data_IF_120052118400
#
_entry.id   IF_120052118400
#
_cell.length_a   1.000
_cell.length_b   1.000
_cell.length_c   1.000
_cell.angle_alpha   90.00
_cell.angle_beta   90.00
_cell.angle_gamma   90.00
#
_symmetry.space_group_name_H-M   'P 1'
#
loop_
_entity.id
_entity.type
_entity.pdbx_description
1 polymer ?
#
# COMPACT_ATOMS: atom_id res chain seq x y z
N UNK A 1 0.29 -12.15 3.68
CA UNK A 1 -1.37 -11.92 3.15
C UNK A 1 -2.03 -11.27 3.53
N UNK A 2 -1.82 -10.24 3.36
CA UNK A 2 -2.75 -9.08 3.06
C UNK A 2 -2.18 -7.66 2.78
N UNK A 3 -3.07 -6.97 2.29
CA UNK A 3 -2.38 -5.21 1.72
C UNK A 3 -3.56 -3.88 1.85
N UNK A 4 -3.25 -3.31 2.78
CA UNK A 4 -4.93 -2.36 3.32
C UNK A 4 -3.52 -1.05 2.43
N UNK A 5 -4.60 0.07 2.37
CA UNK A 5 -3.15 1.72 2.40
C UNK A 5 -4.65 2.44 2.83
N UNK A 6 -4.37 3.60 3.54
CA UNK A 6 -5.35 4.29 3.67
C UNK A 6 -4.25 5.81 3.42
N UNK A 7 -4.97 6.74 3.21
CA UNK A 7 -4.62 8.06 2.61
C UNK A 7 -5.77 9.22 3.31
N UNK A 8 -4.55 10.44 3.84
CA UNK A 8 -5.42 11.28 4.63
C UNK A 8 -5.04 12.82 3.84
N UNK A 9 -5.85 13.12 3.11
CA UNK A 9 -5.58 14.19 2.10
C UNK A 9 -6.31 15.53 2.86
N UNK A 10 -6.67 16.95 2.22
CA UNK A 10 -6.82 17.91 2.94
C UNK A 10 -8.60 17.74 2.35
N UNK A 11 -9.16 17.58 1.70
CA UNK A 11 -10.54 17.02 1.60
C UNK A 11 -11.13 15.99 2.35
N UNK A 12 -10.28 15.01 2.98
CA UNK A 12 -10.70 13.88 3.40
C UNK A 12 -9.91 12.63 3.28
N UNK A 13 -10.34 11.43 3.88
CA UNK A 13 -10.09 10.32 4.08
C UNK A 13 -10.25 8.79 2.66
N UNK A 14 -9.24 8.45 2.38
CA UNK A 14 -9.53 6.93 1.70
C UNK A 14 -8.41 5.84 1.95
N UNK A 15 -9.78 4.70 2.33
CA UNK A 15 -9.33 3.53 2.70
C UNK A 15 -9.55 2.56 1.51
N UNK A 16 -8.54 1.57 1.46
CA UNK A 16 -8.56 0.29 0.51
C UNK A 16 -8.17 -1.30 1.34
N UNK A 17 -8.86 -1.90 0.95
CA UNK A 17 -8.31 -3.27 1.95
C UNK A 17 -8.61 -4.43 0.77
N UNK A 18 -8.11 -5.51 1.09
CA UNK A 18 -7.91 -6.43 0.59
C UNK A 18 -8.66 -7.64 1.24
N UNK A 19 -8.99 -8.69 1.15
CA UNK A 19 -9.41 -9.85 1.48
C UNK A 19 -9.31 -11.04 1.43
N UNK A 20 -8.11 -11.51 0.97
CA UNK A 20 -7.25 -12.67 1.23
C UNK A 20 -6.55 -12.32 2.44
N UNK A 21 -7.40 -13.95 2.97
CA UNK A 21 -6.10 -14.08 4.61
C UNK A 21 -5.96 -15.69 4.53
N UNK A 22 -4.77 -15.35 5.60
CA UNK A 22 -3.95 -17.07 5.77
C UNK A 22 -4.92 -16.98 7.22
N UNK A 23 -5.68 -18.35 7.46
CA UNK A 23 -6.24 -18.59 8.77
C UNK A 23 -5.28 -19.74 9.26
N UNK A 24 -4.57 -20.80 8.38
CA UNK A 24 -3.65 -21.56 8.67
C UNK A 24 -3.10 -22.31 7.51
N UNK A 25 -2.69 -23.27 7.98
CA UNK A 25 -1.64 -24.23 7.07
C UNK A 25 -2.73 -24.99 5.64
N UNK A 26 -2.51 -24.36 4.56
CA UNK A 26 -3.12 -24.52 3.55
C UNK A 26 -4.96 -23.77 3.20
N UNK A 27 -4.94 -23.09 5.03
CA UNK A 27 -6.34 -22.48 5.09
C UNK A 27 -6.21 -21.03 4.36
N UNK A 28 -6.72 -20.58 3.36
CA UNK A 28 -6.64 -19.35 2.46
C UNK A 28 -8.22 -19.05 2.68
N UNK A 29 -8.51 -17.80 2.78
CA UNK A 29 -9.89 -17.67 3.03
C UNK A 29 -10.51 -16.24 3.05
N UNK A 30 -11.48 -15.41 2.72
CA UNK A 30 -11.54 -14.10 2.75
C UNK A 30 -12.42 -13.65 3.96
N UNK A 31 -11.91 -12.85 4.60
CA UNK A 31 -12.07 -12.04 5.93
C UNK A 31 -12.08 -10.64 5.64
N UNK A 32 -13.14 -10.19 5.64
CA UNK A 32 -12.61 -8.22 5.83
C UNK A 32 -11.75 -7.87 6.86
N UNK A 33 -11.03 -6.95 6.37
CA UNK A 33 -10.03 -6.42 7.00
C UNK A 33 -10.25 -4.87 7.44
N UNK A 34 -11.46 -4.52 6.99
CA UNK A 34 -11.69 -2.70 7.35
C UNK A 34 -12.84 -3.12 8.10
N UNK A 35 -12.96 -2.39 9.10
CA UNK A 35 -14.39 -1.88 10.22
C UNK A 35 -14.75 -0.66 10.70
N UNK A 36 -15.59 -0.17 10.22
CA UNK A 36 -16.02 1.11 10.46
C UNK A 36 -17.07 1.31 11.96
N UNK A 37 -16.52 2.20 12.70
CA UNK A 37 -17.14 2.72 13.79
C UNK A 37 -17.75 3.93 13.54
N UNK A 38 -18.74 4.30 13.29
CA UNK A 38 -19.67 5.66 12.71
C UNK A 38 -20.54 5.73 13.91
N UNK A 39 -20.72 6.62 14.56
CA UNK A 39 -21.96 7.78 15.09
C UNK A 39 -22.52 8.65 14.24
N UNK A 40 -23.48 8.78 13.52
CA UNK A 40 -23.52 9.63 12.36
C UNK A 40 -23.81 11.14 13.05
N UNK A 41 -23.28 12.50 12.52
CA UNK A 41 -22.92 13.19 13.39
C UNK A 41 -22.47 13.84 14.59
N UNK A 42 -21.35 12.74 14.71
CA UNK A 42 -20.66 12.91 16.05
C UNK A 42 -18.94 12.51 15.14
N UNK A 43 -19.36 11.18 15.17
CA UNK A 43 -17.89 10.57 14.61
C UNK A 43 -17.86 9.42 13.51
N UNK A 44 -16.54 9.70 12.84
CA UNK A 44 -16.88 8.40 11.71
C UNK A 44 -15.11 8.12 11.86
N UNK A 45 -15.01 6.56 12.34
CA UNK A 45 -13.58 6.25 12.36
C UNK A 45 -13.52 4.41 12.18
N UNK A 46 -12.34 4.01 10.89
CA UNK A 46 -12.25 3.09 10.34
C UNK A 46 -10.62 2.63 10.89
N UNK A 47 -11.12 1.05 11.00
CA UNK A 47 -10.17 0.25 11.22
C UNK A 47 -9.75 -0.59 10.44
N UNK A 48 -8.38 -1.01 10.03
CA UNK A 48 -7.82 -1.61 9.18
C UNK A 48 -6.85 -2.40 9.88
N UNK A 49 -6.85 -3.87 9.64
CA UNK A 49 -6.22 -4.71 10.03
C UNK A 49 -5.20 -5.16 9.16
N UNK A 50 -4.04 -5.84 9.54
CA UNK A 50 -3.17 -7.04 8.82
C UNK A 50 -2.37 -7.63 10.03
N UNK A 51 -1.85 -8.56 10.06
CA UNK A 51 -0.57 -9.50 10.58
C UNK A 51 -1.51 -11.05 11.09
N UNK A 52 -1.67 -11.38 12.06
CA UNK A 52 -2.11 -12.79 12.57
C UNK A 52 -3.62 -12.70 12.68
N UNK A 53 -4.50 -12.94 12.24
CA UNK A 53 -5.97 -12.90 12.20
C UNK A 53 -6.30 -13.60 13.54
N UNK A 54 -6.21 -14.42 14.30
CA UNK A 54 -6.77 -14.28 15.80
C UNK A 54 -6.09 -13.52 16.25
N UNK A 55 -5.34 -12.55 16.19
CA UNK A 55 -4.75 -11.69 17.13
C UNK A 55 -5.44 -10.30 16.67
N UNK A 56 -5.66 -10.23 15.26
CA UNK A 56 -6.10 -8.77 15.04
C UNK A 56 -8.06 -8.88 15.10
N UNK A 57 -8.76 -10.15 14.92
CA UNK A 57 -10.02 -10.62 16.02
C UNK A 57 -10.41 -10.41 17.06
N UNK A 58 -9.09 -10.67 17.54
CA UNK A 58 -9.50 -10.53 18.97
C UNK A 58 -8.93 -8.94 19.81
N UNK A 59 -8.15 -7.84 19.01
CA UNK A 59 -8.40 -6.57 19.13
C UNK A 59 -9.40 -6.05 18.70
N UNK A 60 -9.86 -6.54 17.48
CA UNK A 60 -11.25 -5.87 17.56
C UNK A 60 -12.51 -5.96 18.27
N UNK A 61 -12.22 -7.63 18.88
CA UNK A 61 -13.21 -8.13 19.94
C UNK A 61 -13.19 -7.11 20.98
N UNK A 62 -12.04 -6.97 21.37
CA UNK A 62 -11.91 -6.06 22.67
C UNK A 62 -12.07 -4.77 22.27
N UNK A 63 -12.19 -3.90 21.03
CA UNK A 63 -12.53 -2.59 21.02
C UNK A 63 -14.05 -2.45 20.82
N UNK A 64 -14.81 -3.45 20.43
CA UNK A 64 -16.18 -3.67 19.68
C UNK A 64 -17.18 -3.70 21.01
N UNK A 65 -16.55 -4.38 22.21
CA UNK A 65 -17.23 -4.19 23.29
C UNK A 65 -17.63 -3.28 23.87
N UNK A 66 -18.89 -3.01 24.26
CA UNK A 66 -19.17 -1.72 25.04
C UNK A 66 -18.87 -1.69 26.53
N UNK A 67 -18.88 -1.46 27.25
CA UNK A 67 -18.43 -1.37 28.82
C UNK A 67 -20.08 -1.12 29.65
N UNK A 68 -20.71 -2.05 29.97
CA UNK A 68 -21.97 -1.51 30.77
C UNK A 68 -21.77 -0.09 31.96
N UNK A 69 -20.72 -0.05 31.75
CA UNK A 69 -20.57 1.17 32.52
C UNK A 69 -19.20 1.72 32.98
N UNK A 70 -19.29 3.39 32.42
CA UNK A 70 -18.38 3.95 32.39
C UNK A 70 -16.69 3.58 31.94
N UNK A 71 -16.43 2.93 31.15
CA UNK A 71 -15.66 2.48 30.67
C UNK A 71 -14.95 3.56 29.72
N UNK A 72 -13.47 3.38 29.34
CA UNK A 72 -12.36 4.00 28.16
C UNK A 72 -12.48 3.21 26.77
N UNK A 73 -13.77 4.07 26.19
CA UNK A 73 -13.99 2.97 24.38
C UNK A 73 -13.87 4.25 23.29
N UNK A 74 -13.70 3.66 22.04
CA UNK A 74 -13.48 3.96 20.84
C UNK A 74 -14.90 4.86 20.81
N UNK A 75 -16.02 5.02 21.42
CA UNK A 75 -17.31 5.51 21.14
C UNK A 75 -17.05 6.62 22.17
N UNK A 76 -16.42 6.79 23.45
CA UNK A 76 -16.11 8.13 24.02
C UNK A 76 -15.18 8.32 24.38
N UNK A 77 -14.25 8.65 23.09
CA UNK A 77 -12.88 9.07 23.44
C UNK A 77 -13.04 10.99 22.70
N UNK A 78 -12.50 11.49 23.32
CA UNK A 78 -12.77 13.18 22.90
C UNK A 78 -11.94 13.45 21.81
N UNK A 79 -11.06 12.74 21.33
CA UNK A 79 -10.41 13.06 19.85
C UNK A 79 -9.79 12.03 19.41
N UNK A 80 -9.60 12.50 18.14
CA UNK A 80 -8.75 10.81 17.37
C UNK A 80 -7.57 10.25 18.21
N UNK A 81 -6.38 11.16 18.28
CA UNK A 81 -5.41 10.58 19.28
C UNK A 81 -5.91 9.20 20.48
N UNK A 82 -6.74 10.04 21.78
CA UNK A 82 -7.37 9.39 22.63
C UNK A 82 -7.91 8.28 22.01
N UNK A 83 -8.79 8.24 20.68
CA UNK A 83 -9.07 6.92 20.35
C UNK A 83 -8.17 6.00 19.90
N UNK A 84 -7.12 6.65 19.34
CA UNK A 84 -6.02 5.39 18.89
C UNK A 84 -5.57 4.94 19.96
N UNK A 85 -5.20 5.66 21.20
CA UNK A 85 -4.40 4.98 22.52
C UNK A 85 -5.07 4.47 23.14
N UNK A 86 -6.39 4.33 22.76
CA UNK A 86 -7.61 2.96 23.12
C UNK A 86 -6.93 1.40 22.28
N UNK A 87 -6.71 1.89 20.81
CA UNK A 87 -6.26 0.86 19.91
C UNK A 87 -5.21 0.41 20.28
N UNK A 88 -3.80 1.42 21.01
CA UNK A 88 -2.79 0.52 21.41
C UNK A 88 -2.66 0.24 22.59
N UNK A 89 -3.75 0.17 23.57
CA UNK A 89 -3.96 -0.27 24.88
C UNK A 89 -4.69 -1.80 24.72
N UNK A 90 -5.91 -2.06 23.50
CA UNK A 90 -6.50 -2.89 23.17
C UNK A 90 -5.54 -4.49 22.25
N UNK A 91 -4.63 -3.66 21.81
CA UNK A 91 -3.20 -4.49 21.50
C UNK A 91 -2.35 -5.07 22.45
N UNK A 92 -2.19 -4.59 23.26
CA UNK A 92 -1.16 -4.19 24.71
C UNK A 92 -1.97 -5.22 25.24
N UNK A 93 -3.38 -5.43 25.36
CA UNK A 93 -4.50 -6.48 26.13
C UNK A 93 -4.13 -7.64 25.78
N UNK A 94 -4.34 -7.87 24.12
CA UNK A 94 -4.41 -9.09 23.78
C UNK A 94 -2.59 -9.64 23.62
N UNK A 95 -1.76 -9.09 23.28
CA UNK A 95 -0.76 -9.35 23.81
C UNK A 95 -0.29 -10.02 24.71
N UNK A 96 -0.70 -9.41 26.55
CA UNK A 96 -0.48 -9.86 27.65
C UNK A 96 -1.14 -10.85 27.17
N UNK A 97 -2.62 -11.48 26.76
CA UNK A 97 -3.17 -12.90 26.81
C UNK A 97 -2.53 -14.18 26.11
N UNK A 98 -2.07 -13.65 24.99
CA UNK A 98 -1.75 -14.40 23.70
C UNK A 98 -0.59 -14.87 23.82
N UNK A 99 0.44 -13.95 23.75
CA UNK A 99 1.87 -13.86 23.08
C UNK A 99 2.52 -14.76 23.78
N UNK A 100 2.45 -15.02 25.43
CA UNK A 100 3.18 -16.29 25.64
C UNK A 100 2.80 -17.90 25.25
N UNK A 101 1.19 -17.76 25.12
CA UNK A 101 0.80 -19.19 24.35
C UNK A 101 1.35 -19.46 22.86
N UNK A 102 1.26 -18.20 21.83
CA UNK A 102 2.00 -18.37 20.79
C UNK A 102 3.35 -18.48 20.36
N UNK A 103 3.80 -17.89 21.45
CA UNK A 103 5.26 -17.79 21.66
C UNK A 103 5.91 -19.45 21.77
N UNK A 104 5.33 -20.44 22.41
CA UNK A 104 5.37 -21.90 22.80
C UNK A 104 5.05 -22.14 21.42
N UNK A 105 4.14 -22.04 20.58
CA UNK A 105 3.53 -22.78 19.29
C UNK A 105 4.66 -22.59 18.30
N UNK A 106 5.74 -21.51 18.66
CA UNK A 106 6.46 -20.87 17.80
C UNK A 106 6.33 -19.69 16.41
N UNK A 107 5.03 -19.41 17.04
CA UNK A 107 4.13 -17.98 16.31
C UNK A 107 4.61 -16.90 17.01
N UNK A 108 5.28 -15.92 15.94
CA UNK A 108 5.19 -14.55 16.90
C UNK A 108 3.94 -14.01 17.00
N UNK A 109 3.87 -12.83 17.95
CA UNK A 109 2.48 -12.18 17.99
C UNK A 109 3.20 -10.78 16.66
N UNK A 110 2.46 -11.06 16.34
CA UNK A 110 2.34 -9.53 14.57
C UNK A 110 0.74 -9.22 14.46
N UNK A 111 0.93 -7.91 14.92
CA UNK A 111 -0.78 -7.43 14.24
C UNK A 111 -0.11 -5.88 13.92
N UNK A 112 -0.57 -5.06 12.42
CA UNK A 112 -0.46 -4.15 12.22
C UNK A 112 -1.67 -3.27 11.44
N UNK A 113 -1.87 -2.16 12.43
CA UNK A 113 -3.47 -1.25 12.05
C UNK A 113 -3.17 -0.57 11.75
N UNK A 114 -3.80 0.41 10.81
CA UNK A 114 -4.48 1.75 10.24
C UNK A 114 -5.79 2.22 10.89
N UNK A 115 -5.69 2.93 11.71
CA UNK A 115 -6.59 3.86 12.37
C UNK A 115 -7.20 5.05 11.95
N UNK A 116 -7.83 5.57 11.17
CA UNK A 116 -8.52 6.88 10.75
C UNK A 116 -9.50 6.93 10.88
N UNK A 117 -10.17 8.53 10.83
CA UNK A 117 -11.47 9.59 11.10
C UNK A 117 -11.33 10.30 11.59
N UNK A 118 -12.39 10.55 11.82
CA UNK A 118 -12.79 12.21 12.60
C UNK A 118 -13.92 11.89 13.42
N UNK A 119 -13.79 12.83 14.34
CA UNK A 119 -14.23 13.25 15.35
C UNK A 119 -14.94 14.56 15.69
N UNK A 120 -16.11 15.08 15.93
CA UNK A 120 -16.84 16.59 15.79
C UNK A 120 -16.15 17.49 15.09
N UNK A 121 -15.50 18.60 15.35
CA UNK A 121 -14.78 19.53 14.61
C UNK A 121 -13.47 19.05 14.24
N UNK A 122 -12.76 18.03 14.67
CA UNK A 122 -11.77 18.01 14.66
C UNK A 122 -11.21 17.38 12.96
N UNK A 123 -9.84 18.11 12.92
CA UNK A 123 -9.56 17.58 11.57
C UNK A 123 -9.62 16.09 11.17
N UNK A 124 -9.34 15.19 10.35
CA UNK A 124 -9.17 14.01 10.11
C UNK A 124 -7.74 13.88 10.33
N UNK A 125 -7.83 12.69 10.90
CA UNK A 125 -6.21 12.18 11.15
C UNK A 125 -6.19 10.51 10.72
N UNK A 126 -5.10 10.36 10.80
CA UNK A 126 -4.60 9.15 10.42
C UNK A 126 -3.49 8.39 10.65
N UNK A 127 -3.49 7.10 11.35
CA UNK A 127 -2.77 6.65 12.74
C UNK A 127 -2.04 4.99 12.18
N UNK A 128 -0.92 4.73 12.26
CA UNK A 128 -0.35 3.42 12.14
C UNK A 128 -0.26 2.99 13.38
N UNK A 129 -0.50 1.71 13.60
CA UNK A 129 -0.68 1.54 15.47
C UNK A 129 0.31 0.02 14.91
N UNK A 130 1.15 -0.26 15.56
CA UNK A 130 2.29 -1.10 15.64
C UNK A 130 1.82 -2.27 17.10
N UNK A 131 2.25 -3.66 16.58
CA UNK A 131 2.62 -4.56 17.40
C UNK A 131 2.41 -4.67 19.15
N UNK A 132 3.81 -3.49 19.43
CA UNK A 132 3.57 -2.81 20.65
C UNK A 132 3.01 -1.69 21.46
N UNK A 133 1.78 -1.51 20.02
CA UNK A 133 1.11 -0.79 20.91
C UNK A 133 1.52 0.83 20.42
N UNK A 134 1.97 1.31 20.68
CA UNK A 134 2.26 2.69 20.30
C UNK A 134 2.07 2.88 18.90
N UNK A 135 2.10 4.12 18.09
CA UNK A 135 2.00 4.43 16.84
C UNK A 135 2.12 5.70 16.36
N UNK A 136 2.15 6.02 15.48
CA UNK A 136 2.67 7.29 14.08
C UNK A 136 1.45 7.80 13.54
N UNK A 137 1.30 9.21 13.05
CA UNK A 137 0.59 10.10 12.84
C UNK A 137 0.94 10.54 11.22
N UNK A 138 -0.22 10.30 10.17
CA UNK A 138 -0.01 10.74 9.24
C UNK A 138 0.15 12.43 9.12
N UNK A 139 1.10 13.04 8.82
CA UNK A 139 1.45 14.81 8.55
C UNK A 139 1.36 14.57 7.02
N UNK A 140 1.44 15.96 6.75
CA UNK A 140 1.63 16.35 5.14
C UNK A 140 2.71 15.99 3.90
N UNK A 141 3.95 15.55 4.71
CA UNK A 141 5.23 15.23 4.35
C UNK A 141 4.81 13.33 3.76
N UNK A 142 3.72 12.94 4.43
CA UNK A 142 3.80 11.62 4.35
C UNK A 142 2.28 11.31 4.76
N UNK A 143 1.43 11.58 3.42
CA UNK A 143 -0.05 11.58 3.67
C UNK A 143 -0.80 10.03 3.58
N UNK A 144 -0.17 8.82 3.59
CA UNK A 144 -0.70 8.11 3.50
C UNK A 144 0.35 6.55 4.58
N UNK A 145 -0.94 5.77 4.80
CA UNK A 145 -0.18 4.63 5.05
C UNK A 145 -0.20 3.20 4.94
N UNK A 146 0.33 2.50 4.57
CA UNK A 146 0.40 1.13 4.14
C UNK A 146 0.49 -0.15 5.24
N UNK A 147 -0.14 -1.53 5.30
CA UNK A 147 -0.03 -2.24 5.83
C UNK A 147 0.11 -3.55 5.64
N UNK A 148 0.86 -4.42 5.71
CA UNK A 148 1.32 -6.07 4.69
C UNK A 148 1.75 -5.75 3.25
N UNK A 149 1.61 -6.43 2.92
CA UNK A 149 2.51 -6.25 1.58
C UNK A 149 2.66 -5.13 0.89
N UNK A 150 3.06 -4.09 1.61
CA UNK A 150 2.93 -2.64 0.86
C UNK A 150 3.99 -2.48 -0.29
N UNK A 151 5.37 -3.47 -0.33
CA UNK A 151 6.19 -2.68 -1.17
C UNK A 151 5.69 -2.70 -2.95
N UNK A 152 5.21 -3.53 -3.38
CA UNK A 152 4.33 -3.58 -4.87
C UNK A 152 3.05 -2.06 -5.08
N UNK A 153 2.77 -1.93 -4.36
CA UNK A 153 1.70 -1.02 -4.23
C UNK A 153 2.93 0.33 -4.19
N UNK A 154 3.74 0.62 -3.25
CA UNK A 154 4.11 2.13 -3.18
C UNK A 154 4.71 3.09 -4.06
N UNK A 155 5.31 2.52 -5.33
CA UNK A 155 6.26 3.58 -5.78
C UNK A 155 4.91 4.26 -6.42
N UNK A 156 3.74 3.99 -6.86
CA UNK A 156 2.28 5.14 -7.50
C UNK A 156 2.54 5.58 -6.83
N UNK A 157 1.78 5.17 -5.49
CA UNK A 157 1.67 6.35 -3.93
C UNK A 157 2.50 7.37 -4.17
N UNK A 158 3.87 7.20 -4.10
CA UNK A 158 4.61 8.25 -3.36
C UNK A 158 4.82 9.26 -4.83
N UNK A 159 4.07 8.89 -6.23
CA UNK A 159 4.89 9.52 -7.32
C UNK A 159 3.07 10.34 -7.50
N UNK A 160 1.91 10.18 -7.06
CA UNK A 160 1.02 10.84 -7.57
C UNK A 160 0.42 11.05 -6.21
N UNK A 161 0.54 10.47 -5.08
CA UNK A 161 -0.59 11.03 -3.60
C UNK A 161 0.43 12.14 -3.25
N UNK A 162 -0.38 13.23 -2.97
CA UNK A 162 -0.04 14.54 -2.56
C UNK A 162 -1.21 15.12 -1.61
N UNK A 163 -1.21 16.06 -0.17
CA UNK A 163 -2.61 16.56 0.79
C UNK A 163 -3.38 16.82 -0.25
N UNK A 164 -3.11 17.54 -1.63
CA UNK A 164 -3.87 18.70 -2.16
C UNK A 164 -4.83 17.65 -3.53
N UNK A 165 -4.73 16.31 -3.83
CA UNK A 165 -5.10 15.18 -3.85
C UNK A 165 -6.48 15.07 -3.98
N UNK A 166 -7.30 14.91 -5.22
CA UNK A 166 -9.03 14.92 -4.94
C UNK A 166 -9.12 13.41 -4.90
N UNK A 167 -10.14 13.38 -3.78
CA UNK A 167 -10.29 12.05 -3.56
C UNK A 167 -10.63 10.83 -4.46
N UNK A 168 -11.56 11.20 -5.61
CA UNK A 168 -11.86 10.44 -6.67
C UNK A 168 -10.32 9.92 -6.89
N UNK A 169 -9.35 10.94 -7.30
CA UNK A 169 -7.46 10.90 -7.50
C UNK A 169 -7.08 9.75 -6.85
N UNK A 170 -7.39 9.94 -5.31
CA UNK A 170 -6.71 9.27 -4.03
C UNK A 170 -7.21 7.57 -4.29
N UNK A 171 -8.91 7.56 -4.69
CA UNK A 171 -9.48 6.59 -4.77
C UNK A 171 -8.62 5.87 -6.15
N UNK A 172 -8.53 6.16 -7.04
CA UNK A 172 -7.72 5.73 -8.41
C UNK A 172 -6.26 5.04 -8.07
N UNK A 173 -5.58 6.04 -6.99
CA UNK A 173 -4.61 5.82 -7.12
C UNK A 173 -4.46 4.60 -6.44
N UNK A 174 -4.79 4.79 -4.79
CA UNK A 174 -5.33 3.23 -4.41
C UNK A 174 -5.30 2.12 -5.40
N UNK A 175 -6.32 2.11 -6.11
CA UNK A 175 -6.49 0.62 -7.24
C UNK A 175 -5.88 0.50 -8.01
N UNK A 176 -5.11 1.17 -8.45
CA UNK A 176 -3.78 1.00 -9.25
C UNK A 176 -2.72 0.50 -8.57
N UNK A 177 -2.37 0.98 -7.53
CA UNK A 177 -1.72 0.45 -6.49
C UNK A 177 -1.86 -0.79 -5.82
N UNK A 178 -3.25 -0.62 -5.54
CA UNK A 178 -3.72 -2.58 -5.57
C UNK A 178 -3.49 -3.47 -6.34
N UNK A 179 -3.71 -2.72 -7.56
CA UNK A 179 -3.68 -4.27 -8.93
C UNK A 179 -1.82 -4.49 -9.21
N UNK A 180 -1.07 -3.41 -8.81
CA UNK A 180 0.26 -3.67 -9.07
C UNK A 180 0.26 -4.98 -7.95
N UNK A 181 0.28 -5.00 -6.37
CA UNK A 181 0.09 -5.41 -5.63
C UNK A 181 -0.32 -7.10 -6.04
N UNK A 182 -1.33 -7.16 -6.62
CA UNK A 182 -2.34 -8.63 -7.12
C UNK A 182 -1.87 -9.15 -7.73
N UNK A 183 -1.35 -8.20 -9.00
CA UNK A 183 -0.42 -8.86 -10.23
C UNK A 183 1.30 -9.63 -9.40
N UNK A 184 1.78 -9.21 -8.39
CA UNK A 184 3.33 -9.23 -8.16
C UNK A 184 2.73 -10.08 -6.90
N UNK A 185 1.91 -10.43 -5.96
CA UNK A 185 1.61 -11.44 -5.40
C UNK A 185 1.07 -11.96 -4.87
N UNK A 186 0.68 -13.23 -4.58
CA UNK A 186 -0.37 -14.22 -4.53
C UNK A 186 -1.19 -13.94 -3.18
N UNK A 187 -0.64 -13.42 -2.63
CA UNK A 187 -1.42 -13.89 -1.34
C UNK A 187 -1.97 -12.55 -0.81
N UNK A 188 -2.40 -11.71 -2.02
CA UNK A 188 -3.40 -10.37 -1.02
C UNK A 188 -4.28 -10.93 -2.31
N UNK A 189 -5.45 -10.40 -2.35
CA UNK A 189 -6.52 -10.77 -3.47
C UNK A 189 -7.89 -10.63 -3.21
N UNK A 190 -8.61 -10.11 -4.40
CA UNK A 190 -10.16 -9.60 -3.95
C UNK A 190 -11.32 -10.55 -3.25
N UNK A 191 -12.51 -10.18 -2.72
CA UNK A 191 -12.63 -8.99 -3.12
C UNK A 191 -11.52 -7.89 -2.19
N UNK A 192 -12.07 -6.64 -2.86
CA UNK A 192 -11.71 -5.58 -2.11
C UNK A 192 -12.49 -4.60 -1.34
N UNK A 193 -11.88 -3.89 0.11
CA UNK A 193 -13.01 -3.02 0.68
C UNK A 193 -12.25 -1.38 0.48
N UNK A 194 -13.26 -0.63 -0.22
CA UNK A 194 -13.13 1.00 -1.00
C UNK A 194 -14.18 1.78 0.15
N UNK A 195 -13.22 2.59 0.92
CA UNK A 195 -14.28 3.89 1.74
C UNK A 195 -13.74 4.94 1.46
N UNK A 196 -14.40 5.78 0.78
CA UNK A 196 -13.95 7.26 0.62
C UNK A 196 -15.05 8.29 1.97
N UNK A 197 -14.22 8.86 2.40
CA UNK A 197 -15.01 10.09 3.83
C UNK A 197 -14.48 11.58 3.28
N UNK A 198 -15.85 12.15 2.46
CA UNK A 198 -15.30 13.76 2.89
C UNK A 198 -15.07 14.24 4.36
N UNK A 199 -14.46 15.29 4.68
CA UNK A 199 -14.08 16.13 5.68
C UNK A 199 -15.33 16.29 6.35
N UNK A 200 -15.86 16.45 7.38
CA UNK A 200 -16.49 17.05 8.23
C UNK A 200 -18.09 16.58 7.69
N UNK A 201 -18.12 15.40 6.62
CA UNK A 201 -19.61 14.55 6.77
C UNK A 201 -20.04 13.81 7.87
N UNK A 202 -18.78 13.63 8.56
CA UNK A 202 -19.19 12.61 10.29
C UNK A 202 -20.03 11.17 9.85
N UNK A 203 -20.25 10.56 9.11
CA UNK A 203 -20.72 9.40 8.54
C UNK A 203 -19.58 9.12 7.02
N UNK A 204 -20.11 7.64 6.80
CA UNK A 204 -19.31 7.27 5.59
C UNK A 204 -19.91 8.20 4.50
N UNK A 205 -19.48 8.02 3.35
CA UNK A 205 -19.82 8.97 2.09
C UNK A 205 -19.78 8.16 1.11
N UNK A 206 -18.96 7.40 0.51
CA UNK A 206 -18.95 6.58 -0.04
C UNK A 206 -18.30 5.19 0.42
N UNK A 207 -18.89 4.07 -0.21
CA UNK A 207 -18.33 2.78 -0.37
C UNK A 207 -18.48 1.88 -1.60
N UNK A 208 -17.64 1.17 -1.48
CA UNK A 208 -18.04 -0.36 -2.41
C UNK A 208 -17.01 -1.39 -1.98
N UNK A 209 -17.52 -2.77 -2.37
CA UNK A 209 -16.99 -3.58 -2.49
C UNK A 209 -17.14 -3.91 -3.77
N UNK A 210 -15.60 -4.34 -4.00
CA UNK A 210 -15.04 -4.77 -5.35
C UNK A 210 -14.93 -6.15 -5.70
N UNK A 211 -15.34 -6.75 -6.36
CA UNK A 211 -14.99 -8.39 -6.66
C UNK A 211 -14.19 -8.10 -8.09
N UNK A 212 -14.25 -9.62 -8.61
CA UNK A 212 -13.54 -9.96 -9.85
C UNK A 212 -14.56 -9.37 -11.27
N UNK A 213 -15.84 -9.30 -10.96
CA UNK A 213 -16.55 -8.96 -11.85
C UNK A 213 -17.01 -7.13 -12.20
N UNK A 214 -16.51 -6.55 -10.91
CA UNK A 214 -16.31 -5.31 -11.17
C UNK A 214 -16.03 -4.37 -12.72
N UNK A 215 -16.86 -3.73 -13.16
CA UNK A 215 -16.74 -3.49 -14.80
C UNK A 215 -15.56 -1.99 -14.84
N UNK A 216 -15.70 -1.31 -13.58
CA UNK A 216 -14.79 -0.33 -13.33
C UNK A 216 -12.98 -0.84 -13.04
N UNK A 217 -13.00 -1.37 -12.03
CA UNK A 217 -11.71 -2.19 -11.79
C UNK A 217 -11.22 -2.79 -12.76
N UNK A 218 -11.65 -3.47 -13.44
CA UNK A 218 -11.72 -4.24 -15.05
C UNK A 218 -10.94 -3.43 -15.96
N UNK A 219 -11.82 -2.18 -15.91
CA UNK A 219 -11.44 -1.30 -16.88
C UNK A 219 -9.87 -0.44 -16.74
N UNK A 220 -9.95 -0.44 -15.83
CA UNK A 220 -8.50 0.77 -14.87
C UNK A 220 -7.62 -0.28 -15.13
N UNK A 221 -7.86 -1.44 -14.53
CA UNK A 221 -6.54 -2.65 -14.97
C UNK A 221 -6.15 -2.64 -16.54
N UNK A 222 -6.86 -2.60 -17.04
CA UNK A 222 -6.90 -3.14 -18.70
C UNK A 222 -5.90 -1.69 -19.14
N UNK A 223 -6.66 -0.63 -19.38
CA UNK A 223 -6.29 0.71 -19.50
C UNK A 223 -5.16 1.20 -19.24
N UNK A 224 -4.93 1.18 -17.47
CA UNK A 224 -3.48 1.26 -17.07
C UNK A 224 -2.57 0.53 -17.25
N UNK A 225 -2.43 -0.58 -17.70
CA UNK A 225 -1.77 -1.84 -18.55
C UNK A 225 -0.60 -1.34 -19.75
N UNK A 226 -2.09 -1.21 -21.01
CA UNK A 226 -1.95 -0.68 -22.27
C UNK A 226 -1.03 0.69 -21.87
N UNK A 227 -1.32 1.92 -21.14
CA UNK A 227 -0.85 2.96 -20.87
C UNK A 227 0.67 3.01 -21.13
N UNK A 228 0.92 2.50 -19.63
CA UNK A 228 1.93 2.14 -18.95
C UNK A 228 2.96 1.27 -20.30
N UNK A 229 2.61 0.19 -21.26
CA UNK A 229 3.39 -0.14 -22.24
C UNK A 229 3.50 0.72 -23.47
N UNK A 230 2.77 1.61 -23.66
CA UNK A 230 2.77 3.11 -24.54
C UNK A 230 3.87 3.66 -24.22
N UNK A 231 3.76 4.41 -23.00
CA UNK A 231 4.69 5.28 -22.40
C UNK A 231 6.04 4.47 -22.59
N UNK A 232 6.04 3.17 -21.96
CA UNK A 232 7.81 2.72 -22.06
C UNK A 232 8.24 2.63 -23.57
N UNK A 233 7.02 2.26 -24.76
CA UNK A 233 7.98 2.32 -26.10
C UNK A 233 8.12 3.51 -26.39
N UNK A 234 7.62 4.83 -26.19
CA UNK A 234 8.05 6.29 -26.33
C UNK A 234 8.80 6.43 -26.12
N UNK A 235 9.74 5.92 -24.95
CA UNK A 235 11.22 5.98 -24.06
C UNK A 235 12.04 5.95 -25.30
N UNK A 236 12.84 6.78 -25.89
CA UNK A 236 13.72 6.16 -26.59
C UNK A 236 15.08 5.29 -26.44
N UNK A 237 15.87 4.62 -27.44
CA UNK A 237 16.52 3.57 -27.18
C UNK A 237 17.89 3.97 -26.02
N UNK A 238 18.15 3.09 -25.63
CA UNK A 238 19.46 3.51 -24.74
C UNK A 238 20.71 3.97 -25.65
N UNK A 239 21.66 4.96 -25.69
CA UNK A 239 22.77 5.16 -26.46
C UNK A 239 24.06 4.98 -26.01
N UNK A 240 24.45 3.40 -26.54
CA UNK A 240 25.54 2.59 -25.87
C UNK A 240 26.62 3.24 -25.70
N UNK A 241 26.96 3.52 -26.95
CA UNK A 241 28.36 4.19 -27.08
C UNK A 241 28.29 5.61 -28.71
N UNK A 242 28.66 6.27 -27.49
CA UNK A 242 28.70 7.53 -28.51
C UNK A 242 29.69 8.80 -27.12
N UNK A 243 30.54 8.56 -27.14
CA UNK A 243 31.08 8.87 -25.73
C UNK A 243 31.16 10.56 -25.50
N UNK A 244 30.55 11.10 -26.80
CA UNK A 244 30.21 12.86 -27.44
C UNK A 244 29.17 13.61 -26.87
N UNK A 245 28.30 12.27 -26.97
CA UNK A 245 26.76 12.70 -26.82
C UNK A 245 26.21 12.47 -25.18
N UNK A 246 25.63 13.92 -24.77
CA UNK A 246 25.32 13.25 -23.84
C UNK A 246 24.19 12.64 -22.93
N UNK A 247 23.51 11.98 -23.89
CA UNK A 247 22.62 11.19 -23.98
C UNK A 247 22.94 9.78 -23.81
N UNK A 248 24.44 9.27 -24.05
CA UNK A 248 25.39 8.17 -23.89
C UNK A 248 25.13 7.47 -22.56
N UNK A 249 24.88 6.13 -22.26
CA UNK A 249 24.93 5.44 -21.03
C UNK A 249 26.60 5.43 -20.90
N UNK A 250 27.34 5.51 -21.63
CA UNK A 250 28.98 5.67 -21.74
C UNK A 250 29.28 7.08 -21.77
N UNK A 251 29.58 7.55 -20.41
CA UNK A 251 30.12 9.20 -20.30
C UNK A 251 31.69 9.13 -20.69
N UNK A 252 32.52 9.81 -22.01
CA UNK A 252 33.92 9.98 -22.48
C UNK A 252 34.93 9.73 -21.04
N UNK A 253 34.23 10.17 -19.88
CA UNK A 253 35.11 10.01 -18.82
C UNK A 253 35.06 9.16 -17.60
N UNK A 254 34.97 7.78 -18.00
CA UNK A 254 34.78 6.25 -17.73
C UNK A 254 34.95 5.28 -18.18
N UNK A 255 35.41 4.39 -17.46
CA UNK A 255 36.27 3.06 -18.02
C UNK A 255 34.88 2.36 -18.03
N UNK A 256 34.59 2.20 -19.27
CA UNK A 256 33.05 1.33 -19.49
C UNK A 256 33.26 0.01 -19.91
N UNK A 257 34.12 -0.12 -20.21
CA UNK A 257 34.04 -1.64 -20.07
C UNK A 257 33.90 -2.63 -19.38
N UNK A 258 33.38 -3.73 -19.46
CA UNK A 258 33.07 -4.87 -18.77
C UNK A 258 34.39 -5.31 -17.45
N UNK A 259 34.50 -5.62 -16.82
CA UNK A 259 35.91 -5.94 -15.47
C UNK A 259 35.30 -7.77 -16.43
N UNK A 260 36.34 -8.69 -16.88
CA UNK A 260 36.79 -9.42 -17.64
C UNK A 260 37.77 -10.68 -16.62
N UNK A 261 37.18 -11.76 -16.31
CA UNK A 261 38.55 -12.40 -15.48
C UNK A 261 38.79 -13.23 -16.87
N UNK A 262 40.33 -13.62 -17.11
CA UNK A 262 40.70 -14.02 -18.12
C UNK A 262 41.10 -15.63 -17.49
N UNK A 263 40.63 -16.49 -18.44
CA UNK A 263 40.56 -18.06 -18.72
C UNK A 263 43.06 -17.93 -18.01
N UNK A 264 43.13 -19.16 -17.12
CA UNK A 264 44.67 -18.74 -16.65
C UNK A 264 45.61 -19.11 -17.92
N UNK A 265 45.50 -19.99 -18.56
CA UNK A 265 45.62 -20.75 -20.07
C UNK A 265 45.30 -20.45 -21.57
N UNK A 266 44.75 -19.02 -21.44
CA UNK A 266 44.25 -18.77 -22.84
C UNK A 266 44.66 -16.83 -23.44
N UNK A 267 45.37 -17.20 -24.58
CA UNK A 267 45.39 -15.69 -25.04
C UNK A 267 44.31 -15.14 -24.99
N UNK A 268 44.38 -13.29 -24.43
CA UNK A 268 43.19 -12.65 -24.24
C UNK A 268 42.76 -12.24 -25.47
N UNK A 269 41.41 -12.68 -25.70
CA UNK A 269 41.19 -12.42 -27.12
C UNK A 269 40.68 -11.02 -27.34
N UNK A 270 40.74 -10.36 -28.59
CA UNK A 270 40.36 -9.64 -28.58
C UNK A 270 39.04 -9.09 -28.90
N UNK A 271 38.73 -8.76 -27.70
CA UNK A 271 37.20 -8.36 -27.96
C UNK A 271 36.80 -7.23 -28.99
N UNK A 272 35.86 -7.11 -30.02
CA UNK A 272 35.67 -6.26 -30.94
C UNK A 272 34.88 -4.96 -29.92
N UNK A 273 35.34 -4.07 -30.35
CA UNK A 273 34.50 -2.45 -29.55
C UNK A 273 33.32 -3.09 -29.69
N UNK A 274 32.31 -2.14 -28.67
CA UNK A 274 30.98 -2.89 -28.08
C UNK A 274 30.52 -2.55 -29.43
N UNK A 275 29.57 -3.49 -30.07
CA UNK A 275 28.82 -2.57 -31.74
C UNK A 275 28.05 -1.28 -30.80
N UNK A 276 28.17 -0.25 -31.71
CA UNK A 276 26.89 1.15 -31.57
C UNK A 276 25.96 0.29 -31.88
N UNK A 277 24.96 -0.28 -31.69
CA UNK A 277 23.32 -0.63 -31.49
C UNK A 277 22.68 1.04 -31.54
N UNK A 278 22.47 1.23 -32.95
CA UNK A 278 22.05 2.30 -32.64
C UNK A 278 21.96 2.68 -34.67
N UNK A 279 21.52 1.45 -35.35
CA UNK A 279 20.93 1.67 -36.81
C UNK A 279 20.10 0.90 -36.82
N UNK A 280 18.97 1.70 -36.97
CA UNK A 280 17.67 1.07 -37.26
C UNK A 280 17.93 1.25 -38.87
N UNK A 281 17.30 -0.32 -39.20
CA UNK A 281 17.74 -0.35 -40.54
C UNK A 281 16.22 -0.19 -41.49
N UNK A 282 15.81 1.52 -41.74
CA UNK A 282 14.69 1.42 -42.66
C UNK A 282 14.69 3.10 -42.41
N UNK A 283 15.06 3.42 -43.67
CA UNK A 283 14.68 4.46 -44.08
C UNK A 283 15.68 4.99 -45.87
N UNK A 284 15.78 3.93 -46.42
CA UNK A 284 16.30 4.52 -47.73
C UNK A 284 14.78 4.50 -48.72
N UNK A 285 13.87 5.82 -48.91
CA UNK A 285 13.32 6.25 -50.23
C UNK A 285 14.60 6.83 -50.90
N UNK A 286 14.14 6.02 -52.05
CA UNK A 286 14.47 6.76 -53.79
C UNK A 286 13.23 7.16 -54.13
N UNK A 287 13.20 8.29 -54.41
CA UNK A 287 12.05 9.06 -55.40
C UNK A 287 10.74 8.95 -54.88
#
# INVERSE_FOLDING_TARGET
MTYCVAARLDAGLVFLSDSRTNAGVDQISVFRKMTVFERPGERMMVLMTSGNLAVSQAVLNALARQHDEGGETVWNAPDMFEATRRVGAAVRAVYHREAAALHEQGVDFNVSLIFGGQIGSERCRLFQVYSAGNFIEAGSECPYFQIGEAKYGKPILDRVLRPDTSLDEAAKCALISMDSTLRSNISVGLPLDLLVYDADALRVTHFASIDEHNEYFRMIRGTWGERLRQVFAEIPDPLWTRPEDPGSLVPASRIHQPLRAEPVDMTPPAYPTPQVLAQDPGKDQPN
#
